data_IF_471354004121
#
_entry.id   IF_471354004121
#
_cell.length_a   1.000
_cell.length_b   1.000
_cell.length_c   1.000
_cell.angle_alpha   90.00
_cell.angle_beta   90.00
_cell.angle_gamma   90.00
#
_symmetry.space_group_name_H-M   'P 1'
#
loop_
_entity.id
_entity.type
_entity.pdbx_description
1 polymer ?
#
# COMPACT_ATOMS: atom_id res chain seq x y z
N UNK A 1 6.99 -23.12 -6.93
CA UNK A 1 6.35 -23.50 -5.64
C UNK A 1 6.16 -25.25 -6.08
N UNK A 2 6.69 -25.90 -5.07
CA UNK A 2 6.18 -27.85 -4.90
C UNK A 2 5.75 -28.06 -3.85
N UNK A 3 4.67 -28.80 -4.42
CA UNK A 3 3.41 -29.51 -3.73
C UNK A 3 4.05 -30.76 -3.21
N UNK A 4 4.21 -31.14 -1.69
CA UNK A 4 4.56 -31.76 -1.12
C UNK A 4 3.32 -33.02 -0.32
N UNK A 5 3.49 -34.07 -0.03
CA UNK A 5 2.62 -34.64 1.12
C UNK A 5 3.50 -34.95 2.09
N UNK A 6 3.01 -34.18 3.41
CA UNK A 6 3.46 -33.88 4.63
C UNK A 6 3.70 -35.12 5.53
N UNK A 7 4.87 -35.70 5.73
CA UNK A 7 5.29 -37.02 6.59
C UNK A 7 5.29 -36.42 8.00
N UNK A 8 4.61 -35.40 8.48
CA UNK A 8 4.33 -35.12 9.79
C UNK A 8 3.29 -34.08 9.64
N UNK A 9 2.62 -33.78 11.06
CA UNK A 9 1.26 -33.06 11.01
C UNK A 9 2.37 -31.33 10.95
N UNK A 10 1.70 -30.18 10.54
CA UNK A 10 2.50 -28.76 10.07
C UNK A 10 1.48 -27.71 10.61
N UNK A 11 1.69 -26.52 10.52
CA UNK A 11 0.94 -25.90 10.76
C UNK A 11 1.04 -24.66 9.68
N UNK A 12 -0.06 -24.25 8.47
CA UNK A 12 0.26 -23.45 7.89
C UNK A 12 0.59 -22.06 8.06
N UNK A 13 1.37 -21.47 7.48
CA UNK A 13 2.09 -20.17 7.85
C UNK A 13 1.32 -18.95 7.53
N UNK A 14 0.39 -18.96 6.49
CA UNK A 14 -0.79 -18.10 6.36
C UNK A 14 -1.74 -17.89 7.30
N UNK A 15 -2.91 -19.18 7.26
CA UNK A 15 -3.70 -18.96 8.40
C UNK A 15 -3.63 -19.58 9.75
N UNK A 16 -2.32 -20.57 9.51
CA UNK A 16 -2.12 -21.23 11.14
C UNK A 16 -3.06 -22.25 11.24
N UNK A 17 -3.57 -23.00 10.32
CA UNK A 17 -4.39 -24.05 10.40
C UNK A 17 -3.79 -25.22 10.66
N UNK A 18 -3.94 -26.17 11.15
CA UNK A 18 -3.05 -27.61 11.22
C UNK A 18 -3.41 -28.42 10.34
N UNK A 19 -2.37 -28.74 9.78
CA UNK A 19 -2.07 -29.73 8.56
C UNK A 19 -1.78 -30.83 9.04
N UNK A 20 -2.72 -32.40 8.97
CA UNK A 20 -2.25 -33.33 9.51
C UNK A 20 -1.34 -34.12 8.84
N UNK A 21 -0.90 -35.25 9.12
CA UNK A 21 0.33 -35.88 8.03
C UNK A 21 -0.63 -36.89 7.25
N UNK A 22 0.26 -36.71 6.08
CA UNK A 22 -0.26 -37.34 4.97
C UNK A 22 -1.34 -36.10 3.77
N UNK A 23 -1.61 -35.09 4.51
CA UNK A 23 -2.05 -33.53 3.84
C UNK A 23 -1.11 -33.19 2.30
N UNK A 24 -1.61 -32.96 2.15
CA UNK A 24 -0.72 -32.52 0.25
C UNK A 24 -0.98 -31.09 0.87
N UNK A 25 0.36 -30.10 1.03
CA UNK A 25 0.58 -28.94 1.59
C UNK A 25 1.58 -28.49 0.16
N UNK A 26 1.49 -27.22 -0.05
CA UNK A 26 2.66 -25.83 -0.51
C UNK A 26 3.84 -25.80 0.46
N UNK A 27 5.21 -26.79 -0.36
CA UNK A 27 6.27 -26.25 0.15
C UNK A 27 7.19 -25.20 -0.34
N UNK A 28 7.50 -24.14 0.27
CA UNK A 28 8.61 -23.16 0.16
C UNK A 28 9.93 -23.02 0.46
N UNK A 29 9.84 -23.57 1.68
CA UNK A 29 11.16 -23.71 2.41
C UNK A 29 10.65 -24.59 4.07
N UNK A 30 12.06 -25.11 4.54
CA UNK A 30 11.35 -26.03 5.76
C UNK A 30 10.62 -25.37 6.94
N UNK A 31 10.33 -23.82 6.53
CA UNK A 31 9.78 -22.94 8.06
C UNK A 31 8.67 -22.86 7.38
N UNK A 32 8.05 -22.83 6.16
CA UNK A 32 6.94 -22.46 5.79
C UNK A 32 6.50 -23.40 4.30
N UNK A 33 5.38 -23.91 5.34
CA UNK A 33 4.61 -24.92 4.45
C UNK A 33 3.12 -24.33 4.57
N UNK A 34 2.46 -24.29 3.67
CA UNK A 34 1.08 -23.97 3.39
C UNK A 34 -0.19 -24.55 2.92
N UNK A 35 -1.41 -24.66 3.48
CA UNK A 35 -2.49 -25.33 2.85
C UNK A 35 -2.89 -24.81 1.46
N UNK A 36 -3.49 -25.54 0.56
CA UNK A 36 -4.32 -25.61 -0.57
C UNK A 36 -5.13 -24.83 -0.84
N UNK A 37 -5.67 -23.84 0.26
CA UNK A 37 -6.75 -23.13 0.70
C UNK A 37 -6.49 -21.81 -0.12
N UNK A 38 -5.53 -21.30 0.07
CA UNK A 38 -4.86 -20.14 -0.21
C UNK A 38 -3.99 -20.10 -1.86
N UNK A 39 -4.96 -20.89 -2.69
CA UNK A 39 -5.02 -21.25 -3.74
C UNK A 39 -6.12 -20.39 -4.55
N UNK A 40 -6.28 -19.60 -3.98
CA UNK A 40 -6.99 -18.74 -4.84
C UNK A 40 -5.89 -18.06 -5.79
N UNK A 41 -6.26 -18.54 -6.95
CA UNK A 41 -5.33 -18.21 -8.10
C UNK A 41 -5.70 -16.57 -8.43
N UNK A 42 -5.21 -15.91 -8.19
CA UNK A 42 -6.08 -14.39 -8.34
C UNK A 42 -6.70 -14.51 -10.04
N UNK A 43 -7.99 -14.13 -9.47
CA UNK A 43 -8.87 -14.02 -10.14
C UNK A 43 -8.38 -13.10 -11.67
N UNK A 44 -8.09 -13.51 -13.02
CA UNK A 44 -7.17 -12.51 -14.16
C UNK A 44 -8.26 -11.17 -13.25
N UNK A 45 -7.32 -9.82 -13.96
CA UNK A 45 -7.24 -8.69 -12.89
C UNK A 45 -8.55 -8.14 -13.91
N UNK A 46 -9.83 -7.93 -13.63
CA UNK A 46 -10.47 -7.31 -14.37
C UNK A 46 -10.32 -6.04 -13.46
N UNK A 47 -9.32 -5.00 -14.63
CA UNK A 47 -8.71 -3.97 -14.63
C UNK A 47 -9.88 -2.96 -14.55
N UNK A 48 -10.47 -2.91 -13.06
CA UNK A 48 -11.43 -2.03 -12.51
C UNK A 48 -10.79 -0.63 -13.33
N UNK A 49 -11.04 -0.13 -14.40
CA UNK A 49 -10.56 1.54 -14.47
C UNK A 49 -10.63 2.11 -13.28
N UNK A 50 -9.53 2.55 -12.81
CA UNK A 50 -8.95 3.40 -11.82
C UNK A 50 -9.33 4.41 -11.98
N UNK A 51 -10.24 5.01 -11.72
CA UNK A 51 -10.98 6.22 -11.47
C UNK A 51 -10.28 7.18 -11.20
N UNK A 52 -9.34 8.31 -11.27
CA UNK A 52 -8.04 8.52 -10.89
C UNK A 52 -8.85 9.62 -9.29
N UNK A 53 -8.83 9.19 -8.19
CA UNK A 53 -8.78 9.52 -6.93
C UNK A 53 -7.70 10.75 -6.40
N UNK A 54 -7.43 11.29 -7.32
CA UNK A 54 -6.85 12.75 -7.07
C UNK A 54 -7.73 13.50 -7.53
N UNK A 55 -8.18 14.13 -6.38
CA UNK A 55 -8.72 15.28 -6.20
C UNK A 55 -7.87 16.30 -6.33
N UNK A 56 -7.38 17.15 -6.92
CA UNK A 56 -6.08 17.86 -6.81
C UNK A 56 -6.99 19.40 -6.77
N UNK A 57 -6.51 19.37 -4.67
CA UNK A 57 -7.11 20.47 -3.60
C UNK A 57 -6.53 21.10 -4.05
N UNK A 58 -5.08 21.15 -5.05
CA UNK A 58 -4.32 21.98 -4.70
C UNK A 58 -4.98 23.47 -5.17
N UNK A 59 -4.63 24.93 -4.67
CA UNK A 59 -5.13 26.00 -5.22
C UNK A 59 -4.73 25.69 -6.86
N UNK A 60 -5.56 26.59 -7.13
CA UNK A 60 -5.21 27.35 -8.44
C UNK A 60 -3.68 28.16 -8.92
N UNK A 61 -2.45 27.97 -9.51
CA UNK A 61 -1.72 28.77 -9.38
C UNK A 61 -1.62 30.27 -9.34
N UNK A 62 -2.96 30.69 -9.80
CA UNK A 62 -3.49 32.22 -10.02
C UNK A 62 -3.43 32.55 -8.43
N UNK A 63 -3.86 31.46 -7.57
CA UNK A 63 -4.29 32.11 -6.24
C UNK A 63 -3.04 31.86 -5.35
N UNK A 64 -2.21 31.21 -5.49
CA UNK A 64 -0.63 31.29 -5.24
C UNK A 64 -0.17 32.18 -5.33
N UNK A 65 -0.32 32.68 -6.72
CA UNK A 65 0.64 34.00 -7.44
C UNK A 65 0.17 35.03 -6.32
N UNK A 66 -1.29 35.31 -5.95
CA UNK A 66 -1.82 36.71 -5.17
C UNK A 66 -1.55 36.33 -3.92
N UNK A 67 -1.38 35.09 -3.43
CA UNK A 67 -1.02 34.98 -1.68
C UNK A 67 0.38 35.20 -1.76
N UNK A 68 1.68 35.36 -2.57
CA UNK A 68 2.72 35.70 -2.24
C UNK A 68 2.71 36.90 -2.52
N UNK A 69 2.38 37.79 -3.48
CA UNK A 69 2.43 39.07 -3.59
C UNK A 69 2.21 39.63 -2.11
N UNK A 70 0.80 39.30 -1.62
CA UNK A 70 0.24 40.02 -0.58
C UNK A 70 1.61 39.79 1.18
N UNK A 71 1.46 38.62 0.87
CA UNK A 71 3.10 38.24 1.87
C UNK A 71 4.16 39.35 1.44
N UNK A 72 4.78 39.40 0.48
CA UNK A 72 5.65 40.55 0.04
C UNK A 72 5.42 41.76 0.20
N UNK A 73 3.75 42.54 0.44
CA UNK A 73 3.76 43.54 0.57
C UNK A 73 3.63 43.48 2.19
N UNK A 74 3.25 42.30 2.68
CA UNK A 74 3.11 43.04 4.70
C UNK A 74 4.63 42.78 5.12
N UNK A 75 5.54 42.20 4.43
CA UNK A 75 7.11 41.78 4.85
C UNK A 75 7.58 43.07 4.30
N UNK A 76 7.29 44.26 3.09
CA UNK A 76 7.82 45.00 2.97
C UNK A 76 7.58 46.05 3.94
N UNK A 77 6.26 46.56 4.17
CA UNK A 77 5.45 47.50 5.11
C UNK A 77 6.22 46.92 6.81
N UNK A 78 6.50 46.15 7.43
CA UNK A 78 6.90 45.54 8.03
C UNK A 78 8.25 46.19 8.66
N UNK A 79 8.83 45.56 7.43
CA UNK A 79 10.80 46.38 7.14
C UNK A 79 10.88 47.71 7.30
N UNK A 80 9.69 48.30 6.45
CA UNK A 80 9.47 50.00 6.30
C UNK A 80 9.20 50.59 8.09
N UNK A 81 8.96 49.71 8.95
CA UNK A 81 8.49 49.75 10.64
C UNK A 81 9.79 50.15 11.21
N UNK A 82 10.14 48.84 10.68
CA UNK A 82 11.54 48.48 11.65
C UNK A 82 12.79 49.42 11.35
N UNK A 83 12.17 50.35 10.43
CA UNK A 83 13.48 51.35 9.62
C UNK A 83 13.31 52.63 10.09
N UNK A 84 12.22 52.93 10.88
CA UNK A 84 11.71 54.11 11.25
C UNK A 84 11.75 54.57 12.76
#
# INVERSE_FOLDING_TARGET
MKIITLQRAAVCADCGAELPAGTRARYYSADRIYCESHDEKPAPRKTKETEPLFQDDSPDIEAWIQFLEEVREALTNLIGRLKR
#
